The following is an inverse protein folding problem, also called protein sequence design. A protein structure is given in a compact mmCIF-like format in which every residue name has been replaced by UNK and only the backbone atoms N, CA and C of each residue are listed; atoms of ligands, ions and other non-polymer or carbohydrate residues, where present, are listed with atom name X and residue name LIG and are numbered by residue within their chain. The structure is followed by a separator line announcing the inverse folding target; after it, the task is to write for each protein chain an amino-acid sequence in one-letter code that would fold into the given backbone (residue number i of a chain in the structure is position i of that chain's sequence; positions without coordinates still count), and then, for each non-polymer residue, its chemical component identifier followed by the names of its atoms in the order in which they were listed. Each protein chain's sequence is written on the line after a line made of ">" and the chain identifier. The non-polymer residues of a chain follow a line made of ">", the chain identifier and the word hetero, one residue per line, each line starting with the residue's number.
data_IF_395334401491
#
_entry.id   IF_395334401491
#
_cell.length_a   1.000
_cell.length_b   1.000
_cell.length_c   1.000
_cell.angle_alpha   90.00
_cell.angle_beta   90.00
_cell.angle_gamma   90.00
#
_symmetry.space_group_name_H-M   'P 1'
#
loop_
_entity.id
_entity.type
_entity.pdbx_description
1 polymer ?
#
# COMPACT_ATOMS: atom_id res chain seq x y z
N UNK A 1 -6.91 -16.27 -1.66
CA UNK A 1 -6.05 -15.16 -0.52
C UNK A 1 -6.39 -14.60 -0.40
N UNK A 2 -6.94 -14.18 1.32
CA UNK A 2 -7.91 -12.92 1.73
C UNK A 2 -6.69 -12.37 2.84
N UNK A 3 -6.11 -10.55 2.89
CA UNK A 3 -5.45 -10.44 3.63
C UNK A 3 -6.43 -9.25 4.43
N UNK A 4 -6.32 -9.39 5.72
CA UNK A 4 -6.74 -8.45 6.94
C UNK A 4 -6.08 -7.44 7.74
N UNK A 5 -6.66 -6.77 8.31
CA UNK A 5 -5.37 -5.34 8.76
C UNK A 5 -4.51 -5.68 8.34
N UNK A 6 -3.96 -5.34 7.18
CA UNK A 6 -2.95 -4.99 6.86
C UNK A 6 -2.36 -3.46 6.69
N UNK A 7 -3.49 -2.69 6.81
CA UNK A 7 -3.45 -1.17 6.68
C UNK A 7 -2.93 -0.40 5.36
N UNK A 8 -2.39 0.54 5.24
CA UNK A 8 -2.22 1.79 3.93
C UNK A 8 -1.27 1.17 3.31
N UNK A 9 -0.44 0.38 3.42
CA UNK A 9 0.64 -0.37 2.82
C UNK A 9 0.21 -1.32 1.77
N UNK A 10 -1.39 -1.73 2.00
CA UNK A 10 -1.59 -3.18 1.11
C UNK A 10 -1.88 -2.98 -0.19
N UNK A 11 -1.91 -1.81 -0.66
CA UNK A 11 -2.35 -1.76 -2.18
C UNK A 11 -1.22 -1.91 -2.97
N UNK A 12 0.35 -1.72 -2.52
CA UNK A 12 1.56 -2.47 -2.65
C UNK A 12 1.61 -4.00 -2.93
N UNK A 13 1.02 -4.63 -1.39
CA UNK A 13 1.15 -5.63 -1.31
C UNK A 13 -0.05 -6.58 -1.69
N UNK A 14 -0.74 -6.30 -2.23
CA UNK A 14 -1.69 -7.12 -3.32
C UNK A 14 -1.04 -6.79 -4.58
N UNK A 15 -0.22 -6.29 -5.17
CA UNK A 15 0.37 -6.24 -6.68
C UNK A 15 1.80 -6.90 -6.73
N UNK A 16 2.14 -6.99 -5.21
CA UNK A 16 3.42 -8.24 -5.05
C UNK A 16 2.51 -9.48 -5.00
N UNK A 17 1.58 -9.54 -4.54
CA UNK A 17 1.08 -10.94 -3.79
C UNK A 17 1.19 -11.49 -5.62
N UNK A 18 -0.38 -11.06 -6.08
CA UNK A 18 -1.03 -11.09 -7.81
C UNK A 18 0.33 -11.38 -8.72
N UNK A 19 1.61 -10.69 -8.28
CA UNK A 19 2.90 -10.69 -9.64
C UNK A 19 3.05 -12.42 -9.32
N UNK A 20 3.29 -12.71 -8.06
CA UNK A 20 3.73 -13.99 -8.31
C UNK A 20 2.63 -15.24 -8.47
N UNK A 21 1.36 -14.47 -7.86
CA UNK A 21 0.18 -15.55 -8.61
C UNK A 21 0.20 -15.68 -9.91
N UNK A 22 0.24 -14.70 -10.33
CA UNK A 22 -0.35 -14.45 -11.83
C UNK A 22 1.05 -15.26 -12.90
N UNK A 23 2.44 -14.95 -12.80
CA UNK A 23 3.53 -15.38 -13.23
C UNK A 23 4.16 -16.84 -13.06
N UNK A 24 3.61 -17.60 -11.97
CA UNK A 24 3.72 -19.00 -11.62
C UNK A 24 2.61 -19.91 -11.65
N UNK A 25 1.56 -19.47 -12.48
CA UNK A 25 0.70 -20.21 -12.52
C UNK A 25 0.21 -19.69 -14.31
N UNK A 26 0.59 -20.65 -15.20
CA UNK A 26 -0.13 -20.42 -16.38
C UNK A 26 -1.37 -20.45 -16.75
N UNK A 27 -1.84 -19.62 -17.68
CA UNK A 27 -3.21 -19.08 -17.85
C UNK A 27 -4.00 -18.74 -16.42
N UNK A 28 -3.39 -17.80 -15.33
CA UNK A 28 -3.81 -17.81 -14.31
C UNK A 28 -4.32 -16.14 -14.95
N UNK A 29 -5.71 -15.45 -14.09
CA UNK A 29 -6.34 -14.24 -13.84
C UNK A 29 -6.17 -13.69 -12.91
N UNK A 30 -5.76 -13.30 -11.79
CA UNK A 30 -6.01 -12.41 -10.44
C UNK A 30 -6.57 -11.61 -10.82
N UNK A 31 -8.18 -11.61 -9.70
CA UNK A 31 -8.80 -10.66 -9.35
C UNK A 31 -8.44 -9.96 -7.82
N UNK A 32 -8.01 -8.81 -8.22
CA UNK A 32 -7.41 -8.16 -6.81
C UNK A 32 -8.84 -6.97 -6.32
N UNK A 33 -9.01 -7.22 -5.61
CA UNK A 33 -10.04 -6.24 -4.91
C UNK A 33 -9.42 -5.70 -3.14
N UNK A 34 -9.30 -4.12 -3.27
CA UNK A 34 -9.20 -3.57 -2.35
C UNK A 34 -10.35 -2.97 -1.42
N UNK A 35 -10.91 -2.92 -0.20
CA UNK A 35 -12.10 -2.17 0.03
C UNK A 35 -11.64 -1.74 1.33
N UNK A 36 -12.10 -0.72 1.87
CA UNK A 36 -12.08 0.29 2.84
C UNK A 36 -13.09 0.54 3.31
N UNK A 37 -13.60 0.84 4.66
CA UNK A 37 -14.85 1.78 5.26
C UNK A 37 -14.65 1.60 6.78
N UNK A 38 -14.75 3.07 6.31
CA UNK A 38 -14.26 4.02 8.06
C UNK A 38 -15.43 3.70 9.18
N UNK A 39 -15.91 2.75 8.94
CA UNK A 39 -17.29 2.31 10.30
C UNK A 39 -16.76 1.69 10.97
N UNK A 40 -15.28 1.00 10.66
CA UNK A 40 -14.71 0.49 11.87
C UNK A 40 -13.68 1.59 12.47
N UNK A 41 -13.28 2.37 12.40
CA UNK A 41 -12.71 3.40 12.86
C UNK A 41 -13.21 4.69 13.36
N UNK A 42 -14.87 4.63 12.69
CA UNK A 42 -14.99 6.56 13.36
C UNK A 42 -15.72 6.42 14.82
N UNK A 43 -15.67 7.67 15.33
CA UNK A 43 -15.54 7.68 16.52
C UNK A 43 -15.85 9.07 16.85
N UNK A 44 -16.74 9.48 18.28
CA UNK A 44 -16.57 10.76 18.56
C UNK A 44 -14.81 11.51 18.80
N UNK A 45 -14.49 13.16 18.88
CA UNK A 45 -13.59 13.77 19.55
C UNK A 45 -13.41 13.65 20.93
N UNK A 46 -11.71 13.79 21.13
CA UNK A 46 -11.27 14.34 22.58
C UNK A 46 -9.91 14.58 22.71
N UNK A 47 -10.16 16.20 23.17
CA UNK A 47 -9.09 16.56 23.48
C UNK A 47 -7.55 15.71 24.24
N UNK A 48 -7.55 14.58 24.58
CA UNK A 48 -6.44 13.81 24.41
C UNK A 48 -6.20 12.68 24.10
N UNK A 49 -6.84 12.83 22.66
CA UNK A 49 -6.16 11.86 21.57
C UNK A 49 -6.61 12.73 20.14
N UNK A 50 -5.29 13.28 20.04
CA UNK A 50 -5.44 14.41 18.49
C UNK A 50 -5.01 13.48 17.64
N UNK A 51 -4.35 12.18 17.78
CA UNK A 51 -4.03 11.86 16.50
C UNK A 51 -4.74 10.82 16.37
N UNK A 52 -5.85 10.58 17.10
CA UNK A 52 -7.23 10.04 16.21
C UNK A 52 -7.97 11.22 15.70
N UNK A 53 -8.00 12.48 16.02
CA UNK A 53 -9.09 13.34 14.95
C UNK A 53 -7.93 13.31 13.86
N UNK A 54 -6.66 13.59 13.70
CA UNK A 54 -5.99 13.16 12.39
C UNK A 54 -6.93 11.99 11.45
N UNK A 55 -6.97 10.61 12.04
CA UNK A 55 -7.64 9.82 11.32
C UNK A 55 -9.14 10.13 10.76
N UNK A 56 -10.20 11.37 11.52
CA UNK A 56 -10.75 11.57 11.81
C UNK A 56 -10.94 12.40 10.08
N UNK A 57 -9.87 13.11 9.85
CA UNK A 57 -10.14 14.22 9.13
C UNK A 57 -8.85 13.31 7.37
N UNK A 58 -8.73 12.57 7.19
CA UNK A 58 -7.77 12.07 6.38
C UNK A 58 -8.69 10.72 5.80
N UNK A 59 -9.70 9.83 6.55
CA UNK A 59 -9.77 8.79 5.91
C UNK A 59 -11.17 8.61 5.39
N UNK A 60 -11.09 8.01 4.76
CA UNK A 60 -12.82 8.13 3.52
C UNK A 60 -12.89 6.63 3.51
N UNK A 61 -13.86 6.17 2.62
CA UNK A 61 -14.36 5.25 2.09
C UNK A 61 -14.08 4.92 0.91
N UNK A 62 -13.80 3.65 0.27
CA UNK A 62 -13.26 3.29 -1.45
C UNK A 62 -13.20 2.02 -1.45
N UNK A 63 -12.94 1.68 -2.88
CA UNK A 63 -12.78 0.45 -3.55
C UNK A 63 -12.16 0.82 -4.73
N UNK A 64 -11.13 -0.09 -4.56
CA UNK A 64 -10.75 -0.43 -6.36
C UNK A 64 -10.54 -2.40 -6.24
N UNK A 65 -10.76 -2.74 -7.75
CA UNK A 65 -10.39 -3.61 -7.88
C UNK A 65 -9.46 -3.71 -9.23
N UNK A 66 -9.00 -4.72 -10.04
CA UNK A 66 -7.87 -5.07 -10.88
C UNK A 66 -8.20 -6.13 -11.46
N UNK A 67 -8.02 -6.72 -12.69
CA UNK A 67 -7.38 -8.18 -13.27
C UNK A 67 -5.63 -8.09 -13.28
N UNK A 68 -5.06 -8.91 -12.73
CA UNK A 68 -3.52 -9.18 -13.26
C UNK A 68 -3.34 -10.53 -13.39
N UNK A 69 -2.74 -10.73 -14.85
CA UNK A 69 -2.47 -11.89 -15.48
C UNK A 69 -0.77 -11.70 -16.33
N UNK A 70 -0.51 -12.69 -16.51
CA UNK A 70 1.00 -12.76 -17.66
C UNK A 70 0.54 -13.46 -18.77
N UNK A 71 1.20 -13.28 -19.75
CA UNK A 71 1.04 -13.75 -21.07
C UNK A 71 -0.44 -13.17 -21.66
N UNK A 72 -0.65 -11.68 -21.86
CA UNK A 72 -1.92 -11.23 -22.47
C UNK A 72 -2.55 -11.61 -23.82
N UNK A 73 -3.63 -11.85 -23.77
CA UNK A 73 -4.18 -12.02 -25.10
C UNK A 73 -4.68 -11.24 -26.01
N UNK A 74 -3.54 -10.82 -26.97
CA UNK A 74 -3.40 -9.67 -27.53
C UNK A 74 -4.99 -9.28 -28.36
N UNK A 75 -5.55 -10.17 -28.59
CA UNK A 75 -7.03 -9.86 -29.48
C UNK A 75 -8.01 -9.28 -28.57
N UNK A 76 -8.02 -9.78 -26.90
CA UNK A 76 -9.00 -10.05 -26.18
C UNK A 76 -8.65 -8.67 -24.77
N UNK A 77 -7.40 -8.93 -24.90
CA UNK A 77 -6.76 -8.73 -23.15
C UNK A 77 -5.81 -7.36 -23.78
N UNK A 78 -6.40 -5.85 -23.28
CA UNK A 78 -5.10 -4.73 -23.05
C UNK A 78 -4.17 -4.33 -21.67
N UNK A 79 -3.26 -4.71 -21.58
CA UNK A 79 -2.45 -4.46 -21.05
C UNK A 79 -1.99 -2.92 -20.46
N UNK A 80 -2.55 -2.34 -19.24
CA UNK A 80 -2.40 -1.32 -19.23
C UNK A 80 -1.20 -0.78 -18.50
N UNK A 81 -0.48 -1.54 -17.73
CA UNK A 81 0.54 -1.16 -16.96
C UNK A 81 1.50 -2.74 -16.66
N UNK A 82 3.00 -3.08 -16.64
CA UNK A 82 3.59 -4.36 -16.26
C UNK A 82 4.28 -4.40 -15.00
N UNK A 83 4.28 -5.43 -14.30
CA UNK A 83 4.57 -5.63 -12.73
C UNK A 83 5.97 -5.85 -13.13
N UNK A 84 7.20 -5.31 -12.81
CA UNK A 84 8.13 -5.82 -13.37
C UNK A 84 9.47 -6.31 -12.02
N UNK A 85 9.23 -5.75 -10.89
CA UNK A 85 9.76 -5.44 -9.55
C UNK A 85 9.06 -5.17 -8.63
N UNK A 86 9.34 -5.77 -7.20
CA UNK A 86 8.49 -5.23 -6.36
C UNK A 86 9.21 -5.75 -5.04
N UNK A 87 8.93 -5.10 -3.82
CA UNK A 87 9.80 -5.49 -3.02
C UNK A 87 9.13 -4.66 -1.49
N UNK A 88 10.08 -4.73 -0.25
CA UNK A 88 8.86 -4.07 0.97
C UNK A 88 10.19 -4.21 1.74
N UNK A 89 10.32 -3.47 2.62
CA UNK A 89 11.08 -2.77 3.69
C UNK A 89 10.34 -2.39 4.78
N UNK A 90 11.23 -2.36 6.58
CA UNK A 90 10.90 -1.99 7.41
C UNK A 90 11.50 -0.44 7.66
N UNK A 91 11.12 0.49 7.77
CA UNK A 91 12.24 1.68 8.33
C UNK A 91 12.74 1.15 9.52
N UNK A 92 14.04 1.52 9.43
CA UNK A 92 14.98 1.06 11.35
C UNK A 92 14.13 2.42 11.88
N UNK A 93 14.28 1.91 13.19
CA UNK A 93 13.60 2.25 14.58
C UNK A 93 12.17 3.49 14.58
N UNK A 94 11.48 2.08 13.51
CA UNK A 94 9.83 3.29 12.80
C UNK A 94 9.27 2.12 14.19
N UNK A 95 9.19 1.22 14.50
CA UNK A 95 8.48 0.53 15.43
C UNK A 95 7.28 1.29 15.85
N UNK A 96 6.01 1.32 16.27
CA UNK A 96 4.90 2.22 16.86
C UNK A 96 4.72 3.64 15.93
N UNK A 97 5.26 4.10 14.98
CA UNK A 97 4.99 5.03 14.34
C UNK A 97 3.77 5.20 13.73
N UNK A 98 3.25 3.94 13.14
CA UNK A 98 1.98 3.59 13.20
C UNK A 98 1.67 2.49 13.71
N UNK A 99 0.30 2.64 14.58
CA UNK A 99 -0.32 1.72 15.10
C UNK A 99 -1.45 1.80 15.04
N UNK A 100 -2.17 0.44 15.08
CA UNK A 100 -3.38 -0.14 14.72
C UNK A 100 -3.97 -0.88 15.79
N UNK A 101 -5.06 -0.84 16.64
CA UNK A 101 -5.67 -1.93 17.67
C UNK A 101 -6.95 -2.25 17.34
N UNK A 102 -7.45 -3.19 16.94
CA UNK A 102 -8.92 -3.77 17.09
C UNK A 102 -9.26 -3.93 18.44
N UNK A 103 -10.08 -3.13 18.71
CA UNK A 103 -10.74 -3.35 20.82
C UNK A 103 -12.41 -3.38 20.24
N UNK A 104 -12.66 -3.30 21.75
CA UNK A 104 -14.39 -3.78 21.61
C UNK A 104 -14.81 -2.20 21.19
N UNK A 105 -14.23 -1.08 21.26
CA UNK A 105 -14.58 0.01 20.86
C UNK A 105 -14.28 0.47 19.62
N UNK A 106 -13.63 -0.64 18.36
CA UNK A 106 -13.82 -0.68 17.46
C UNK A 106 -12.00 -0.40 16.98
N UNK A 107 -11.21 0.01 15.60
CA UNK A 107 -10.06 0.20 15.47
C UNK A 107 -9.84 1.29 16.22
N UNK A 108 -8.85 0.99 16.99
CA UNK A 108 -8.07 2.95 17.49
C UNK A 108 -6.76 3.05 16.50
N UNK A 109 -6.35 3.74 16.51
CA UNK A 109 -5.27 4.05 15.66
C UNK A 109 -3.66 5.34 16.69
N UNK A 110 -2.90 5.22 16.23
CA UNK A 110 -1.95 6.03 16.74
C UNK A 110 -1.08 6.06 15.84
N UNK A 111 -0.61 7.73 15.76
CA UNK A 111 0.26 8.08 14.50
C UNK A 111 1.09 9.16 15.72
N UNK A 112 3.00 8.55 15.26
CA UNK A 112 3.70 9.32 15.49
C UNK A 112 3.84 10.57 14.48
N UNK A 113 3.88 12.02 15.29
CA UNK A 113 4.30 13.02 14.13
C UNK A 113 5.05 13.16 13.12
N UNK A 114 6.40 12.41 13.18
CA UNK A 114 7.13 12.49 12.63
C UNK A 114 7.36 10.75 11.28
N UNK A 115 6.23 10.51 11.07
CA UNK A 115 6.19 9.55 10.21
C UNK A 115 6.57 10.41 8.74
N UNK A 116 5.87 10.84 8.38
CA UNK A 116 6.89 11.92 7.56
C UNK A 116 7.99 11.90 6.98
N UNK A 117 9.05 12.02 8.17
CA UNK A 117 10.45 12.54 8.00
C UNK A 117 11.31 11.04 8.30
N UNK A 118 10.38 10.10 8.94
CA UNK A 118 10.99 8.36 8.87
C UNK A 118 10.72 7.89 7.11
N UNK A 119 9.48 8.31 6.61
CA UNK A 119 9.32 7.67 5.51
C UNK A 119 10.78 8.84 4.55
N UNK A 120 10.40 9.94 4.61
CA UNK A 120 11.27 10.71 3.61
C UNK A 120 12.79 10.29 3.35
N UNK A 121 13.41 9.83 4.96
CA UNK A 121 14.62 9.40 4.90
C UNK A 121 14.56 8.21 4.28
N UNK A 122 14.26 7.15 4.40
CA UNK A 122 14.30 5.75 3.73
C UNK A 122 13.75 5.78 2.78
N UNK A 123 13.38 6.53 1.82
CA UNK A 123 12.57 6.33 0.46
C UNK A 123 13.77 6.43 -1.02
N UNK A 124 15.11 7.29 -0.49
CA UNK A 124 16.04 7.23 -1.16
C UNK A 124 16.64 5.60 -1.25
N UNK A 125 17.08 4.81 -0.15
CA UNK A 125 17.22 3.57 -0.33
C UNK A 125 16.97 2.65 -1.18
N UNK A 126 15.01 2.69 -1.09
CA UNK A 126 14.16 1.84 -1.60
C UNK A 126 14.35 2.24 -2.82
N UNK A 127 14.31 3.60 -3.40
CA UNK A 127 14.18 4.07 -4.82
C UNK A 127 16.04 3.02 -5.53
N UNK A 128 16.61 3.50 -4.71
CA UNK A 128 17.91 2.93 -5.06
C UNK A 128 18.45 1.47 -5.59
N UNK A 129 17.80 0.78 -4.89
CA UNK A 129 17.05 -0.71 -4.91
C UNK A 129 16.24 -1.23 -5.68
N UNK A 130 15.34 -0.57 -5.96
CA UNK A 130 14.36 -0.48 -7.23
C UNK A 130 15.14 -0.65 -8.65
N UNK A 131 15.84 0.42 -8.53
CA UNK A 131 16.27 1.11 -10.00
C UNK A 131 17.51 1.05 -10.23
N UNK A 132 18.15 0.82 -9.54
CA UNK A 132 19.93 0.26 -9.69
C UNK A 132 19.98 -0.84 -10.83
N UNK A 133 19.34 -2.28 -10.70
CA UNK A 133 19.58 -3.03 -12.03
C UNK A 133 19.16 -2.57 -13.27
N UNK A 134 18.28 -1.68 -13.24
CA UNK A 134 17.77 -0.63 -14.69
C UNK A 134 18.86 0.39 -14.87
N UNK A 135 19.92 0.65 -14.13
CA UNK A 135 20.81 2.00 -14.49
C UNK A 135 20.04 3.18 -14.35
N UNK A 136 18.89 3.01 -14.13
CA UNK A 136 17.65 4.63 -13.80
C UNK A 136 18.41 5.30 -12.57
N UNK A 137 18.79 6.47 -12.41
CA UNK A 137 18.96 7.37 -10.92
C UNK A 137 18.57 8.60 -11.19
N UNK A 138 17.90 9.16 -12.83
CA UNK A 138 17.25 10.24 -12.14
C UNK A 138 15.46 10.20 -11.91
N UNK A 139 15.16 10.06 -10.86
CA UNK A 139 13.65 9.79 -10.21
C UNK A 139 12.60 10.93 -11.18
N UNK A 140 13.08 11.85 -11.58
CA UNK A 140 11.79 12.73 -12.22
C UNK A 140 12.03 11.98 -13.64
N UNK A 141 12.65 11.51 -14.03
CA UNK A 141 12.07 10.54 -15.67
C UNK A 141 11.50 9.11 -15.55
N UNK A 142 10.67 9.07 -14.20
CA UNK A 142 9.88 8.12 -14.16
C UNK A 142 8.81 8.26 -13.68
N UNK A 143 7.21 7.83 -13.72
CA UNK A 143 5.90 8.50 -13.90
C UNK A 143 5.58 8.01 -11.89
N UNK A 144 5.07 8.67 -11.06
CA UNK A 144 5.04 8.65 -9.82
C UNK A 144 3.21 8.04 -9.25
N UNK A 145 3.56 7.24 -8.72
CA UNK A 145 2.70 6.24 -7.62
C UNK A 145 2.98 6.38 -6.34
N UNK A 146 2.22 7.38 -5.12
CA UNK A 146 2.57 7.42 -3.67
C UNK A 146 1.03 7.06 -3.27
N UNK A 147 1.28 6.49 -1.71
CA UNK A 147 0.00 6.51 -1.05
C UNK A 147 0.19 7.80 -0.48
N UNK A 148 -1.02 8.30 -0.62
CA UNK A 148 -1.30 10.00 -0.25
C UNK A 148 -1.02 10.30 1.12
#
# INVERSE_FOLDING_TARGET
>A
YMMYQQGCFAGGTVLRLAKDLAENNKGARVLVVCSEITAVTFRGPSETHLDSLVGQALFGDGAAAIIVGSDPVPEIEKPIFELVWTAQTIAPDSAGAIDGHLREVGLTFHLLKDVPGIVSNNTDKALAEAFRPLGISDYNSIFWIAHP
#
